data_IF_240325215641
#
_entry.id   IF_240325215641
#
_cell.length_a   1.000
_cell.length_b   1.000
_cell.length_c   1.000
_cell.angle_alpha   90.00
_cell.angle_beta   90.00
_cell.angle_gamma   90.00
#
_symmetry.space_group_name_H-M   'P 1'
#
loop_
_entity.id
_entity.type
_entity.pdbx_description
1 polymer ?
#
# COMPACT_ATOMS: atom_id res chain seq x y z
N UNK A 1 -30.34 12.37 -17.55
CA UNK A 1 -28.21 13.23 -18.05
C UNK A 1 -27.38 12.90 -17.02
N UNK A 2 -26.73 11.17 -16.62
CA UNK A 2 -26.39 10.99 -15.47
C UNK A 2 -24.56 11.14 -15.93
N UNK A 3 -23.88 11.84 -15.52
CA UNK A 3 -22.37 11.98 -15.15
C UNK A 3 -21.86 11.53 -13.85
N UNK A 4 -21.67 10.43 -13.69
CA UNK A 4 -21.13 10.21 -12.83
C UNK A 4 -19.15 10.63 -12.82
N UNK A 5 -19.09 11.83 -12.11
CA UNK A 5 -17.73 11.80 -11.54
C UNK A 5 -16.68 10.88 -10.99
N UNK A 6 -16.79 9.60 -11.21
CA UNK A 6 -15.64 8.50 -10.46
C UNK A 6 -14.69 8.61 -10.36
N UNK A 7 -13.56 9.48 -11.10
CA UNK A 7 -12.30 9.31 -11.16
C UNK A 7 -11.40 9.94 -10.69
N UNK A 8 -11.44 11.20 -9.55
CA UNK A 8 -10.84 11.64 -8.83
C UNK A 8 -11.07 11.69 -7.48
N UNK A 9 -11.65 10.79 -6.77
CA UNK A 9 -11.64 9.89 -5.36
C UNK A 9 -11.21 9.04 -5.27
N UNK A 10 -10.88 8.05 -6.22
CA UNK A 10 -10.01 6.83 -5.81
C UNK A 10 -8.50 6.49 -6.03
N UNK A 11 -7.82 7.81 -6.04
CA UNK A 11 -6.53 7.77 -6.40
C UNK A 11 -6.02 8.31 -4.73
N UNK A 12 -6.45 9.14 -4.31
CA UNK A 12 -5.73 9.41 -2.92
C UNK A 12 -6.13 8.57 -2.09
N UNK A 13 -7.42 7.77 -2.19
CA UNK A 13 -7.51 6.80 -1.30
C UNK A 13 -7.22 5.67 -1.25
N UNK A 14 -6.03 4.99 -2.41
CA UNK A 14 -5.80 4.02 -3.17
C UNK A 14 -4.50 4.00 -2.66
N UNK A 15 -3.76 5.35 -2.28
CA UNK A 15 -2.33 5.70 -1.86
C UNK A 15 -2.55 5.46 -0.28
N UNK A 16 -2.77 6.01 0.09
CA UNK A 16 -3.24 6.17 2.01
C UNK A 16 -3.62 4.68 2.00
N UNK A 17 -4.21 4.00 1.34
CA UNK A 17 -4.20 2.82 1.73
C UNK A 17 -2.78 1.92 2.04
N UNK A 18 -2.10 2.04 0.57
CA UNK A 18 -0.81 1.57 0.23
C UNK A 18 0.19 2.27 1.41
N UNK A 19 -0.15 3.23 1.76
CA UNK A 19 0.86 3.88 2.75
C UNK A 19 0.59 2.60 4.13
N UNK A 20 -0.79 2.97 4.58
CA UNK A 20 -1.01 2.46 5.61
C UNK A 20 -0.84 0.64 5.89
N UNK A 21 -1.12 0.02 4.64
CA UNK A 21 -0.57 -1.61 4.89
C UNK A 21 0.85 -1.71 5.20
N UNK A 22 1.71 -0.90 4.25
CA UNK A 22 2.93 -1.00 3.93
C UNK A 22 3.60 -0.91 5.76
N UNK A 23 3.10 0.34 6.34
CA UNK A 23 3.28 0.57 7.57
C UNK A 23 3.24 -0.76 8.42
N UNK A 24 1.69 -1.36 8.26
CA UNK A 24 1.34 -1.97 9.33
C UNK A 24 1.80 -3.40 9.21
N UNK A 25 2.58 -3.61 7.96
CA UNK A 25 3.35 -5.42 7.56
C UNK A 25 4.84 -5.09 8.09
N UNK A 26 5.21 -3.84 8.40
CA UNK A 26 6.82 -3.67 9.08
C UNK A 26 6.41 -3.64 10.08
N UNK A 27 5.71 -3.31 11.24
CA UNK A 27 5.24 -3.71 12.56
C UNK A 27 4.94 -5.01 12.98
N UNK A 28 4.15 -5.36 11.70
CA UNK A 28 3.96 -7.05 11.96
C UNK A 28 5.03 -8.00 11.87
N UNK A 29 6.64 -7.25 10.90
CA UNK A 29 7.40 -8.10 10.98
C UNK A 29 8.79 -7.53 11.86
N UNK A 30 8.70 -6.32 12.96
CA UNK A 30 9.12 -6.23 14.04
C UNK A 30 8.59 -6.61 15.02
N UNK A 31 7.82 -7.32 14.95
CA UNK A 31 6.57 -8.24 16.34
C UNK A 31 7.25 -9.98 16.59
N UNK A 32 7.50 -10.18 14.72
CA UNK A 32 7.20 -11.18 14.93
C UNK A 32 8.77 -12.06 15.34
N UNK A 33 8.58 -13.45 16.05
CA UNK A 33 9.48 -13.45 16.75
C UNK A 33 10.14 -15.12 15.78
N UNK A 34 9.45 -15.44 14.84
CA UNK A 34 9.82 -16.27 13.70
C UNK A 34 10.55 -15.19 12.60
N UNK A 35 12.16 -15.65 12.49
CA UNK A 35 12.43 -14.83 10.99
C UNK A 35 12.11 -14.98 9.57
N UNK A 36 11.84 -15.95 9.67
CA UNK A 36 10.98 -16.52 7.95
C UNK A 36 9.69 -15.90 8.13
N UNK A 37 8.18 -15.61 8.99
CA UNK A 37 7.56 -15.05 9.38
C UNK A 37 7.73 -13.35 9.23
N UNK A 38 8.64 -12.93 9.62
CA UNK A 38 9.43 -12.02 10.18
C UNK A 38 9.54 -11.26 7.98
N UNK A 39 10.11 -11.98 7.69
CA UNK A 39 10.75 -12.40 6.07
C UNK A 39 9.70 -11.89 5.46
N UNK A 40 8.31 -12.64 5.31
CA UNK A 40 7.30 -12.86 4.16
C UNK A 40 6.72 -11.78 5.09
N UNK A 41 6.54 -10.83 5.58
CA UNK A 41 5.72 -9.33 6.06
C UNK A 41 6.58 -8.49 5.45
N UNK A 42 8.10 -8.22 5.54
CA UNK A 42 8.73 -7.34 4.82
C UNK A 42 8.30 -7.49 3.41
N UNK A 43 8.67 -8.29 2.92
CA UNK A 43 8.56 -9.09 1.51
C UNK A 43 7.00 -8.78 0.87
N UNK A 44 6.05 -8.42 1.61
CA UNK A 44 4.60 -7.89 2.00
C UNK A 44 4.64 -6.03 1.93
N UNK A 45 5.16 -5.50 2.78
CA UNK A 45 5.61 -3.97 3.23
C UNK A 45 6.04 -3.27 1.87
N UNK A 46 7.36 -4.26 1.09
CA UNK A 46 7.93 -3.67 -0.29
C UNK A 46 7.33 -3.87 -1.53
N UNK A 47 6.34 -4.66 -1.36
CA UNK A 47 5.29 -4.90 -2.91
C UNK A 47 4.18 -3.57 -2.47
N UNK A 48 3.53 -3.00 -0.91
CA UNK A 48 2.80 -1.94 -0.88
C UNK A 48 3.73 -0.65 -1.33
N UNK A 49 5.05 -0.82 -0.92
CA UNK A 49 5.59 0.10 -1.38
C UNK A 49 5.68 0.69 -2.92
N UNK A 50 6.19 -0.47 -3.26
CA UNK A 50 6.01 -0.08 -4.86
C UNK A 50 4.78 0.54 -5.80
N UNK A 51 3.49 -0.40 -4.75
CA UNK A 51 2.24 0.42 -5.48
C UNK A 51 1.87 1.31 -5.19
N UNK A 52 2.33 2.49 -4.31
CA UNK A 52 2.05 3.35 -3.61
C UNK A 52 2.85 4.24 -4.89
N UNK A 53 4.40 3.67 -5.14
CA UNK A 53 4.93 5.00 -6.32
C UNK A 53 4.50 4.37 -7.73
N UNK A 54 3.90 3.29 -8.26
CA UNK A 54 2.96 3.15 -9.43
C UNK A 54 1.83 3.85 -9.48
N UNK A 55 1.35 4.24 -8.60
CA UNK A 55 -0.09 4.80 -8.36
C UNK A 55 0.15 6.29 -8.67
N UNK A 56 1.76 6.48 -7.62
CA UNK A 56 1.84 8.50 -8.07
C UNK A 56 2.67 8.67 -9.31
N UNK A 57 2.85 7.63 -10.28
CA UNK A 57 3.42 7.77 -11.56
C UNK A 57 2.09 8.02 -12.52
N UNK A 58 1.05 7.27 -12.26
CA UNK A 58 -0.29 6.85 -13.15
C UNK A 58 -0.75 8.17 -13.35
N UNK A 59 -1.16 9.54 -11.90
CA UNK A 59 -1.31 10.67 -12.15
C UNK A 59 -1.19 11.95 -12.42
N UNK A 60 -0.14 11.71 -13.21
CA UNK A 60 1.09 12.32 -14.02
C UNK A 60 1.09 12.62 -15.36
#
# INVERSE_FOLDING_TARGET
>A
MALIQGAAIMDQATTDYYVKREQQERELAASAADPAIAAIHLNMAERYAKLVHADSNRGR
#
